data_IF_124392376688
#
_entry.id   IF_124392376688
#
_cell.length_a   1.000
_cell.length_b   1.000
_cell.length_c   1.000
_cell.angle_alpha   90.00
_cell.angle_beta   90.00
_cell.angle_gamma   90.00
#
_symmetry.space_group_name_H-M   'P 1'
#
loop_
_entity.id
_entity.type
_entity.pdbx_description
1 polymer ?
#
# COMPACT_ATOMS: atom_id res chain seq x y z
N UNK A 1 27.29 0.53 -9.00
CA UNK A 1 27.37 1.40 -9.48
C UNK A 1 27.92 2.71 -8.72
N UNK A 2 27.30 2.71 -7.36
CA UNK A 2 27.81 3.29 -6.12
C UNK A 2 28.81 3.16 -5.45
N UNK A 3 29.75 2.30 -6.07
CA UNK A 3 31.87 2.15 -5.39
C UNK A 3 32.22 2.37 -6.68
N UNK A 4 31.42 2.68 -8.27
CA UNK A 4 32.77 3.38 -9.22
C UNK A 4 32.95 4.92 -9.19
N UNK A 5 34.14 4.97 -9.23
CA UNK A 5 34.87 6.44 -9.50
C UNK A 5 34.76 7.25 -10.53
N UNK A 6 35.04 8.51 -10.44
CA UNK A 6 34.79 9.15 -11.70
C UNK A 6 35.46 8.93 -12.76
N UNK A 7 34.88 8.73 -13.79
CA UNK A 7 35.22 7.90 -15.01
C UNK A 7 35.24 6.73 -15.55
N UNK A 8 35.46 5.75 -14.39
CA UNK A 8 34.77 4.62 -14.27
C UNK A 8 33.21 4.06 -14.76
N UNK A 9 33.24 2.93 -15.85
CA UNK A 9 32.52 2.35 -16.34
C UNK A 9 32.12 0.90 -15.51
N UNK A 10 30.32 0.87 -15.48
CA UNK A 10 30.09 -0.36 -14.67
C UNK A 10 30.76 -1.78 -15.71
N UNK A 11 29.88 -2.65 -14.90
CA UNK A 11 30.36 -3.72 -15.98
C UNK A 11 28.96 -3.75 -16.94
N UNK A 12 28.53 -4.80 -17.79
CA UNK A 12 27.16 -4.89 -18.60
C UNK A 12 26.00 -4.80 -17.68
N UNK A 13 24.95 -4.14 -17.74
CA UNK A 13 23.63 -4.24 -17.11
C UNK A 13 23.12 -5.09 -18.21
N UNK A 14 22.18 -6.22 -17.99
CA UNK A 14 21.09 -6.30 -18.18
C UNK A 14 19.59 -6.07 -17.62
N UNK A 15 18.82 -5.30 -18.83
CA UNK A 15 17.49 -4.85 -18.07
C UNK A 15 16.60 -5.19 -19.12
N UNK A 16 15.28 -6.35 -19.53
CA UNK A 16 14.40 -5.57 -20.30
C UNK A 16 15.11 -6.07 -22.16
N UNK A 17 15.76 -6.99 -21.96
CA UNK A 17 16.59 -7.70 -23.46
C UNK A 17 17.50 -6.29 -24.01
N UNK A 18 17.98 -5.28 -23.11
CA UNK A 18 18.41 -4.27 -23.57
C UNK A 18 19.78 -4.47 -22.37
N UNK A 19 21.31 -4.08 -23.20
CA UNK A 19 22.51 -4.02 -22.56
C UNK A 19 23.02 -2.40 -21.79
N UNK A 20 23.17 -1.89 -20.78
CA UNK A 20 23.79 -0.87 -20.46
C UNK A 20 25.43 -1.24 -19.84
N UNK A 21 25.88 0.16 -20.34
CA UNK A 21 27.13 0.22 -19.48
C UNK A 21 27.00 2.15 -18.81
N UNK A 22 27.23 1.83 -17.75
CA UNK A 22 27.24 2.90 -17.25
C UNK A 22 28.52 4.10 -16.64
N UNK A 23 28.47 5.17 -17.37
CA UNK A 23 29.77 5.50 -16.97
C UNK A 23 29.62 6.85 -15.77
N UNK A 24 30.39 7.01 -14.89
CA UNK A 24 30.06 7.93 -13.43
C UNK A 24 31.10 9.16 -14.20
N UNK A 25 30.24 10.38 -15.25
CA UNK A 25 30.96 11.41 -15.29
C UNK A 25 30.97 12.02 -14.65
N UNK A 26 30.86 11.79 -13.09
CA UNK A 26 30.91 12.97 -11.89
C UNK A 26 30.36 12.36 -10.35
N UNK A 27 31.25 12.89 -9.36
CA UNK A 27 30.48 12.35 -8.12
C UNK A 27 30.29 13.31 -7.47
N UNK A 28 28.90 14.21 -6.97
CA UNK A 28 28.27 15.15 -5.93
C UNK A 28 28.42 14.21 -4.56
N UNK A 29 29.67 15.15 -3.87
CA UNK A 29 29.50 14.46 -2.46
C UNK A 29 28.26 14.82 -1.55
N UNK A 30 27.64 13.80 -0.82
CA UNK A 30 26.44 14.26 -0.11
C UNK A 30 26.64 15.65 0.61
N UNK A 31 26.12 16.48 0.72
CA UNK A 31 25.66 17.51 1.58
C UNK A 31 24.62 18.25 1.33
N UNK A 32 23.90 18.90 3.04
CA UNK A 32 22.73 19.10 2.96
C UNK A 32 23.14 20.86 2.53
N UNK A 33 22.37 21.01 1.30
CA UNK A 33 22.14 22.63 0.83
C UNK A 33 21.59 23.05 2.07
N UNK A 34 22.33 24.92 1.42
CA UNK A 34 21.82 25.69 2.66
C UNK A 34 20.75 26.21 1.86
N UNK A 35 19.84 26.81 2.80
CA UNK A 35 18.15 26.67 2.98
C UNK A 35 17.91 27.87 2.03
N UNK A 36 18.56 28.95 1.54
CA UNK A 36 18.42 29.41 0.33
C UNK A 36 18.43 29.10 -0.83
N UNK A 37 19.20 27.76 -1.09
CA UNK A 37 19.38 27.10 -2.54
C UNK A 37 18.43 26.20 -2.37
N UNK A 38 17.23 25.79 -1.64
CA UNK A 38 16.03 24.93 -1.57
C UNK A 38 15.23 26.06 -1.30
N UNK A 39 14.73 27.01 -1.15
CA UNK A 39 13.83 28.25 -0.69
C UNK A 39 12.18 27.39 -0.95
N UNK A 40 12.65 27.87 -2.86
CA UNK A 40 11.28 27.01 -3.53
C UNK A 40 10.73 25.94 -3.01
N UNK A 41 11.29 24.97 -3.22
CA UNK A 41 11.25 23.59 -2.84
C UNK A 41 10.74 23.61 -1.46
N UNK A 42 11.32 24.06 -0.72
CA UNK A 42 10.90 24.37 0.68
C UNK A 42 9.33 24.59 1.05
N UNK A 43 9.41 25.74 0.40
CA UNK A 43 8.49 27.14 0.14
C UNK A 43 7.23 25.73 -0.18
N UNK A 44 7.02 24.81 -1.09
CA UNK A 44 6.03 24.20 -1.97
C UNK A 44 5.96 22.71 -0.87
N UNK A 45 7.03 22.54 -0.26
CA UNK A 45 6.96 21.13 0.89
C UNK A 45 5.70 21.26 1.84
N UNK A 46 6.36 22.80 2.58
CA UNK A 46 5.63 23.03 3.72
C UNK A 46 4.39 23.46 3.16
N UNK A 47 3.85 24.02 1.74
CA UNK A 47 2.71 24.82 1.67
C UNK A 47 2.15 22.90 1.26
N UNK A 48 2.00 22.50 0.65
CA UNK A 48 1.73 20.78 0.68
C UNK A 48 1.50 20.03 2.18
N UNK A 49 2.73 20.13 3.07
CA UNK A 49 1.92 19.89 4.13
C UNK A 49 1.54 20.62 4.85
N UNK A 50 1.01 22.49 4.77
CA UNK A 50 -0.09 22.88 5.69
C UNK A 50 -1.08 22.74 5.42
N UNK A 51 -1.52 22.67 3.30
CA UNK A 51 -2.44 21.92 2.65
C UNK A 51 -3.17 20.77 3.58
N UNK A 52 -2.67 19.78 4.08
CA UNK A 52 -2.83 18.30 4.29
C UNK A 52 -3.19 18.80 5.38
N UNK A 53 -2.51 19.04 6.45
CA UNK A 53 -3.12 19.23 7.78
C UNK A 53 -4.22 19.94 8.13
N UNK A 54 -4.64 20.75 7.34
CA UNK A 54 -5.92 21.49 6.86
C UNK A 54 -7.21 20.62 6.53
N UNK A 55 -6.25 20.09 5.58
CA UNK A 55 -7.79 18.96 4.73
C UNK A 55 -7.95 18.19 6.05
N UNK A 56 -7.27 17.25 6.18
CA UNK A 56 -6.90 16.33 7.82
C UNK A 56 -8.53 16.98 8.70
N UNK A 57 -7.87 18.35 9.24
CA UNK A 57 -8.91 18.69 10.37
C UNK A 57 -10.05 18.94 9.88
N UNK A 58 -10.56 19.63 8.15
CA UNK A 58 -11.81 19.67 7.86
C UNK A 58 -12.63 18.43 7.55
N UNK A 59 -11.61 17.19 7.43
CA UNK A 59 -12.35 15.92 6.93
C UNK A 59 -12.67 15.39 8.40
N UNK A 60 -12.15 15.67 9.49
CA UNK A 60 -12.23 14.88 10.62
C UNK A 60 -13.10 15.58 11.21
N UNK A 61 -13.61 17.18 11.31
CA UNK A 61 -14.74 17.72 11.44
C UNK A 61 -16.06 17.36 10.90
N UNK A 62 -15.54 17.13 9.31
CA UNK A 62 -16.82 16.61 8.16
C UNK A 62 -17.72 15.45 8.66
N UNK A 63 -16.31 14.34 9.30
CA UNK A 63 -16.71 12.88 9.69
C UNK A 63 -17.18 12.59 10.61
N UNK A 64 -17.30 14.05 11.99
CA UNK A 64 -17.99 13.80 13.11
C UNK A 64 -19.44 14.39 12.43
N UNK A 65 -19.93 15.61 11.81
CA UNK A 65 -21.25 15.78 11.34
C UNK A 65 -21.97 14.49 10.56
N UNK A 66 -21.13 13.68 10.03
CA UNK A 66 -21.67 12.72 9.34
C UNK A 66 -22.30 11.58 10.29
N UNK A 67 -21.57 11.05 11.59
CA UNK A 67 -21.52 10.48 12.93
C UNK A 67 -22.57 10.96 14.03
N UNK A 68 -22.64 12.66 13.75
CA UNK A 68 -24.11 13.24 13.78
C UNK A 68 -25.37 12.90 13.65
N UNK A 69 -25.25 12.35 12.16
CA UNK A 69 -26.42 12.16 11.46
C UNK A 69 -26.82 13.19 10.26
N UNK A 70 -25.92 14.01 9.51
CA UNK A 70 -25.92 14.44 8.66
C UNK A 70 -25.88 13.68 7.44
N UNK A 71 -26.57 14.47 6.52
CA UNK A 71 -26.68 13.76 5.32
C UNK A 71 -25.56 13.84 4.51
N UNK A 72 -25.13 12.59 3.65
CA UNK A 72 -23.90 12.44 3.25
C UNK A 72 -23.98 13.05 2.12
N UNK A 73 -24.74 13.73 1.06
CA UNK A 73 -24.92 14.17 -0.53
C UNK A 73 -24.90 15.80 0.16
N UNK A 74 -26.21 15.80 0.91
CA UNK A 74 -26.52 16.84 1.49
C UNK A 74 -25.12 18.17 2.22
N UNK A 75 -24.20 17.81 3.06
CA UNK A 75 -23.28 17.90 3.68
C UNK A 75 -22.14 18.06 2.54
N UNK A 76 -22.37 16.85 1.64
CA UNK A 76 -21.18 17.43 0.09
C UNK A 76 -21.54 18.54 -0.50
N UNK A 77 -22.46 18.42 -1.00
CA UNK A 77 -23.14 19.73 -1.86
C UNK A 77 -22.62 21.37 -0.98
N UNK A 78 -23.19 21.12 0.39
CA UNK A 78 -23.39 22.87 1.43
C UNK A 78 -22.24 22.69 1.46
N UNK A 79 -20.07 21.95 1.40
CA UNK A 79 -19.01 22.07 1.56
C UNK A 79 -18.57 22.14 0.13
N UNK A 80 -19.85 22.41 -1.17
CA UNK A 80 -18.98 22.15 -2.63
C UNK A 80 -18.10 21.27 -2.35
N UNK A 81 -18.01 19.60 -2.00
CA UNK A 81 -17.36 18.72 -2.40
C UNK A 81 -17.97 17.74 -3.32
N UNK A 82 -16.91 16.96 -4.29
CA UNK A 82 -17.77 16.10 -4.85
C UNK A 82 -17.69 14.50 -4.12
N UNK A 83 -19.33 13.94 -4.03
CA UNK A 83 -18.93 12.62 -3.87
C UNK A 83 -18.89 11.59 -5.08
N UNK A 84 -18.43 10.37 -4.65
CA UNK A 84 -17.94 9.32 -5.64
C UNK A 84 -18.07 8.04 -4.92
N UNK A 85 -18.28 7.37 -5.81
CA UNK A 85 -18.30 5.48 -5.26
C UNK A 85 -17.50 4.64 -6.15
N UNK A 86 -16.29 3.58 -5.48
CA UNK A 86 -15.93 3.13 -5.47
C UNK A 86 -15.88 1.87 -6.52
N UNK A 87 -17.27 1.56 -6.52
CA UNK A 87 -17.97 0.39 -6.99
C UNK A 87 -17.62 -0.93 -5.69
N UNK A 88 -17.62 -2.15 -6.32
CA UNK A 88 -17.11 -3.33 -5.89
C UNK A 88 -15.40 -3.35 -6.24
N UNK A 89 -15.02 -3.98 -4.59
CA UNK A 89 -13.55 -4.80 -4.93
C UNK A 89 -13.18 -5.37 -3.83
N UNK A 90 -12.09 -6.44 -3.70
CA UNK A 90 -11.88 -6.99 -3.01
C UNK A 90 -10.67 -6.74 -2.18
N UNK A 91 -10.28 -7.53 -1.15
CA UNK A 91 -8.97 -7.34 -0.07
C UNK A 91 -7.57 -7.28 -0.50
N UNK A 92 -7.38 -7.59 -1.90
CA UNK A 92 -6.48 -8.25 -2.86
C UNK A 92 -6.14 -7.15 -3.66
N UNK A 93 -7.15 -6.32 -4.18
CA UNK A 93 -6.66 -5.18 -5.34
C UNK A 93 -6.50 -3.61 -4.79
N UNK A 94 -5.97 -2.94 -5.47
CA UNK A 94 -5.98 -1.61 -5.41
C UNK A 94 -7.66 -1.16 -5.53
N UNK A 95 -8.00 -0.10 -4.31
CA UNK A 95 -9.21 0.23 -4.37
C UNK A 95 -9.29 1.50 -5.25
N UNK A 96 -10.86 1.35 -5.73
CA UNK A 96 -10.95 1.92 -7.34
C UNK A 96 -10.69 3.21 -6.68
N UNK A 97 -10.28 3.64 -7.88
CA UNK A 97 -9.97 5.99 -7.25
C UNK A 97 -9.30 6.41 -6.56
N UNK A 98 -8.80 5.55 -5.37
CA UNK A 98 -8.20 6.25 -4.87
C UNK A 98 -6.79 5.48 -4.66
N UNK A 99 -6.72 4.38 -4.84
CA UNK A 99 -5.06 3.99 -5.13
C UNK A 99 -4.71 2.40 -3.82
N UNK A 100 -3.88 2.44 -3.67
CA UNK A 100 -2.94 1.09 -2.52
C UNK A 100 -2.81 1.87 -1.34
N UNK A 101 -3.91 1.43 -0.39
CA UNK A 101 -3.64 1.66 1.00
C UNK A 101 -4.24 0.16 1.88
N UNK A 102 -3.38 -0.20 2.29
CA UNK A 102 -3.15 -1.41 3.32
C UNK A 102 -4.17 -1.12 4.24
N UNK A 103 -4.00 -0.25 5.25
CA UNK A 103 -4.88 0.19 6.45
C UNK A 103 -6.22 0.60 5.90
N UNK A 104 -6.52 1.61 4.98
CA UNK A 104 -7.88 1.76 4.27
C UNK A 104 -8.83 0.68 3.43
N UNK A 105 -7.97 -0.05 3.14
CA UNK A 105 -8.80 -1.74 2.76
C UNK A 105 -8.70 -2.24 4.47
N UNK A 106 -7.80 -2.60 5.18
CA UNK A 106 -8.49 -3.41 6.10
C UNK A 106 -9.35 -2.23 6.72
N UNK A 107 -9.68 -1.37 7.36
CA UNK A 107 -10.47 -0.57 7.44
C UNK A 107 -12.17 -0.65 6.80
N UNK A 108 -11.91 -0.10 5.29
CA UNK A 108 -13.50 -0.28 4.19
C UNK A 108 -13.73 -2.08 4.90
N UNK A 109 -13.35 -3.01 5.16
CA UNK A 109 -13.68 -4.30 5.20
C UNK A 109 -14.32 -4.46 6.75
N UNK A 110 -13.90 -3.64 7.65
CA UNK A 110 -14.13 -3.93 8.69
C UNK A 110 -15.89 -3.04 9.16
N UNK A 111 -15.70 -2.05 8.18
CA UNK A 111 -17.12 -1.43 8.68
C UNK A 111 -18.31 -1.90 7.77
N UNK A 112 -20.08 -1.74 8.04
CA UNK A 112 -20.98 -2.33 7.94
C UNK A 112 -22.05 -1.42 7.69
N UNK A 113 -23.60 -2.38 7.29
CA UNK A 113 -24.63 -1.12 7.44
C UNK A 113 -25.15 -0.38 9.05
N UNK A 114 -24.09 -1.29 10.09
CA UNK A 114 -24.28 -0.85 11.25
C UNK A 114 -23.72 0.40 12.07
N UNK A 115 -22.32 -0.14 10.89
CA UNK A 115 -21.19 1.18 11.26
C UNK A 115 -20.47 1.51 9.89
N UNK A 116 -21.53 2.10 9.77
CA UNK A 116 -21.24 2.83 8.06
C UNK A 116 -19.99 4.17 8.50
N UNK A 117 -19.35 4.38 9.16
CA UNK A 117 -18.35 5.32 9.65
C UNK A 117 -17.10 4.67 10.04
N UNK A 118 -16.45 4.62 9.27
CA UNK A 118 -14.40 4.34 10.04
C UNK A 118 -14.45 5.81 11.42
N UNK A 119 -13.86 5.00 12.32
CA UNK A 119 -13.22 6.50 13.26
C UNK A 119 -12.69 7.36 12.83
N UNK A 120 -11.43 6.97 11.77
CA UNK A 120 -10.77 7.84 11.50
C UNK A 120 -11.05 8.75 9.85
N UNK A 121 -10.03 9.38 9.52
CA UNK A 121 -9.96 10.05 8.22
C UNK A 121 -8.35 9.41 7.42
N UNK A 122 -8.18 9.50 6.51
CA UNK A 122 -7.37 8.51 5.48
C UNK A 122 -6.60 9.83 4.72
N UNK A 123 -5.54 9.52 4.37
CA UNK A 123 -4.54 10.33 3.94
C UNK A 123 -3.93 9.06 2.60
N UNK A 124 -4.15 9.22 1.56
CA UNK A 124 -3.69 8.51 0.19
C UNK A 124 -3.36 9.39 -0.61
N UNK A 125 -1.67 9.39 -1.25
CA UNK A 125 -1.29 10.08 -2.50
C UNK A 125 -1.87 11.63 -2.08
N UNK A 126 -1.26 12.02 -1.26
CA UNK A 126 -1.40 13.80 -0.27
C UNK A 126 -2.72 13.97 -0.96
N UNK A 127 -3.86 13.43 -0.27
CA UNK A 127 -5.04 13.48 -0.35
C UNK A 127 -5.76 12.76 0.56
N UNK A 128 -6.32 13.67 1.77
CA UNK A 128 -7.57 13.12 2.43
C UNK A 128 -8.83 12.87 1.83
N UNK A 129 -9.15 11.60 2.20
CA UNK A 129 -10.32 10.68 1.83
C UNK A 129 -11.41 10.69 3.31
N UNK A 130 -12.69 10.68 3.08
CA UNK A 130 -13.90 9.76 3.62
C UNK A 130 -14.29 8.95 3.36
N UNK A 131 -14.34 7.89 3.81
CA UNK A 131 -15.28 6.84 3.30
C UNK A 131 -16.77 6.68 4.06
N UNK A 132 -17.44 5.71 3.46
CA UNK A 132 -18.36 5.12 3.93
C UNK A 132 -19.20 3.81 3.18
N UNK A 133 -19.56 2.63 4.43
CA UNK A 133 -20.07 1.50 3.97
C UNK A 133 -21.23 2.48 3.32
N UNK A 134 -21.43 1.42 1.90
CA UNK A 134 -22.47 1.10 0.67
C UNK A 134 -22.72 0.28 0.86
N UNK A 135 -22.79 -1.20 0.39
CA UNK A 135 -23.13 -2.43 0.18
C UNK A 135 -21.56 -3.22 0.32
N UNK A 136 -22.12 -4.53 0.48
CA UNK A 136 -21.40 -5.72 0.66
C UNK A 136 -21.94 -6.76 -0.28
N UNK A 137 -21.06 -7.34 -1.45
CA UNK A 137 -21.37 -8.12 -2.10
C UNK A 137 -20.87 -9.99 -1.64
N UNK A 138 -21.79 -10.76 -1.28
CA UNK A 138 -21.21 -11.74 -0.60
C UNK A 138 -21.17 -13.10 -1.63
N UNK A 139 -20.74 -14.05 -1.28
CA UNK A 139 -20.16 -15.04 -2.26
C UNK A 139 -21.27 -15.85 -3.07
N UNK A 140 -20.90 -16.06 -4.18
CA UNK A 140 -22.11 -17.08 -4.82
C UNK A 140 -21.53 -18.30 -4.51
N UNK A 141 -22.77 -18.88 -3.46
CA UNK A 141 -22.64 -20.02 -2.71
C UNK A 141 -22.74 -20.83 -4.21
N UNK A 142 -23.40 -20.78 -5.23
CA UNK A 142 -23.56 -21.84 -6.84
C UNK A 142 -21.76 -21.58 -6.63
N UNK A 143 -21.08 -20.79 -7.20
CA UNK A 143 -20.12 -20.55 -7.79
C UNK A 143 -18.96 -21.08 -6.92
N UNK A 144 -19.07 -21.04 -5.69
CA UNK A 144 -18.35 -21.62 -4.52
C UNK A 144 -18.06 -22.66 -4.24
N UNK A 145 -19.57 -23.86 -4.23
CA UNK A 145 -19.79 -25.10 -4.52
C UNK A 145 -19.31 -25.81 -5.42
N UNK A 146 -19.22 -25.29 -6.53
CA UNK A 146 -18.68 -25.24 -7.97
C UNK A 146 -16.87 -25.92 -7.78
N UNK A 147 -16.31 -24.80 -6.93
CA UNK A 147 -14.85 -25.00 -6.87
C UNK A 147 -14.55 -24.82 -5.68
N UNK A 148 -14.93 -25.74 -3.94
CA UNK A 148 -14.84 -25.81 -3.03
C UNK A 148 -14.11 -26.82 -3.16
N UNK A 149 -14.35 -28.31 -3.83
CA UNK A 149 -13.00 -29.32 -4.15
C UNK A 149 -11.71 -28.84 -4.42
N UNK A 150 -11.54 -28.07 -5.15
CA UNK A 150 -9.94 -27.50 -5.92
C UNK A 150 -9.52 -26.37 -4.47
N UNK A 151 -10.35 -25.46 -3.95
CA UNK A 151 -9.98 -24.84 -2.90
C UNK A 151 -9.39 -25.39 -1.89
N UNK A 152 -10.35 -26.84 -1.27
CA UNK A 152 -9.74 -27.89 -0.23
C UNK A 152 -8.23 -28.50 -0.91
N UNK A 153 -8.47 -28.51 -1.70
CA UNK A 153 -6.96 -29.44 -2.70
C UNK A 153 -5.75 -28.47 -2.33
N UNK A 154 -5.83 -27.54 -2.73
CA UNK A 154 -5.24 -26.00 -2.51
C UNK A 154 -4.79 -25.96 -1.13
N UNK A 155 -5.60 -26.03 -0.50
CA UNK A 155 -5.41 -25.50 1.06
C UNK A 155 -4.68 -26.70 2.14
N UNK A 156 -5.36 -27.77 1.34
CA UNK A 156 -4.48 -28.78 2.05
C UNK A 156 -2.84 -28.82 1.82
N UNK A 157 -2.86 -28.89 -0.08
CA UNK A 157 -1.01 -28.77 0.12
C UNK A 157 -0.35 -27.76 0.48
N UNK A 158 -0.95 -26.17 0.59
CA UNK A 158 -0.57 -25.40 1.46
C UNK A 158 -0.30 -25.90 2.90
N UNK A 159 -0.68 -26.51 3.53
CA UNK A 159 -0.76 -26.81 5.19
C UNK A 159 -0.01 -28.21 4.91
N UNK A 160 0.77 -28.72 4.04
CA UNK A 160 1.13 -30.39 4.13
C UNK A 160 2.70 -29.71 3.94
N UNK A 161 3.13 -28.40 2.70
CA UNK A 161 3.75 -27.89 2.33
C UNK A 161 4.62 -27.17 4.15
N UNK A 162 3.81 -26.48 4.77
CA UNK A 162 4.02 -25.61 5.89
C UNK A 162 4.32 -26.72 6.84
N UNK A 163 3.51 -27.85 7.31
CA UNK A 163 3.99 -28.64 8.22
C UNK A 163 5.45 -29.83 8.30
N UNK A 164 5.37 -29.92 6.66
CA UNK A 164 6.56 -30.30 5.65
C UNK A 164 7.98 -29.50 6.25
N UNK A 165 8.01 -28.62 6.16
CA UNK A 165 9.13 -27.48 5.91
C UNK A 165 9.38 -27.48 7.39
N UNK A 166 8.48 -27.24 8.29
CA UNK A 166 8.38 -27.08 9.50
C UNK A 166 9.18 -28.18 10.78
N UNK A 167 8.96 -29.30 9.95
CA UNK A 167 9.53 -30.84 10.39
C UNK A 167 10.60 -30.61 10.00
N UNK A 168 11.32 -30.59 8.73
CA UNK A 168 12.54 -30.79 7.91
C UNK A 168 13.86 -29.47 8.78
N UNK A 169 13.06 -28.21 8.86
CA UNK A 169 13.87 -27.47 9.54
C UNK A 169 14.26 -27.99 11.40
N UNK A 170 13.20 -28.66 12.16
CA UNK A 170 13.81 -28.86 13.17
C UNK A 170 14.52 -30.70 13.26
N UNK A 171 14.52 -31.24 12.33
CA UNK A 171 15.90 -32.05 11.82
C UNK A 171 16.90 -31.66 11.24
N UNK A 172 16.97 -30.61 10.83
CA UNK A 172 18.30 -29.64 10.40
C UNK A 172 18.87 -29.13 11.92
N UNK A 173 18.10 -28.42 12.40
CA UNK A 173 18.27 -28.24 13.57
C UNK A 173 18.92 -28.99 14.83
N UNK A 174 18.58 -30.03 14.42
CA UNK A 174 18.63 -31.42 15.32
C UNK A 174 20.14 -31.89 14.88
N UNK A 175 20.40 -31.81 13.78
CA UNK A 175 21.18 -32.86 12.85
C UNK A 175 22.62 -32.13 13.46
N UNK A 176 23.79 -32.77 13.54
CA UNK A 176 24.87 -32.23 13.11
C UNK A 176 25.28 -32.46 11.85
N UNK A 177 25.41 -31.18 11.06
CA UNK A 177 25.61 -31.02 9.36
C UNK A 177 26.77 -30.54 9.48
N UNK A 178 27.53 -30.85 8.77
CA UNK A 178 29.32 -30.37 8.40
C UNK A 178 29.24 -30.27 6.92
N UNK A 179 29.36 -28.90 6.57
CA UNK A 179 29.04 -28.54 5.05
C UNK A 179 30.71 -27.92 4.41
N UNK A 180 31.20 -29.45 3.50
CA UNK A 180 32.23 -29.49 3.15
C UNK A 180 32.76 -29.10 2.34
N UNK A 181 32.24 -28.22 1.16
CA UNK A 181 32.16 -26.85 0.25
C UNK A 181 31.16 -25.66 0.56
N UNK A 182 32.47 -24.56 0.43
CA UNK A 182 31.61 -23.35 0.33
C UNK A 182 31.02 -23.28 -0.84
N UNK A 183 29.61 -22.72 -0.98
CA UNK A 183 28.67 -22.45 -2.25
C UNK A 183 29.26 -21.05 -1.86
N UNK A 184 30.35 -20.34 -3.46
CA UNK A 184 30.56 -19.45 -4.33
C UNK A 184 29.31 -18.45 -4.42
#
# INVERSE_FOLDING_TARGET
IYSLEKGETSEIIEHKDKFYIIQVVDNKNSHIPKMGGVSDKLDKDFLDHLSLVSAKREAESYLEELKGGADWFELAKNKGLKTDETGFFTRRENIPKIGYSPLLSEITFSISSQKRYPDEVFEVNNKVYIIRWLKKEDINIKDFDKEKKSFKQMLLLTKDRRIFNAWLQSIKEKATIKIVTPIE
#
